data_IF_553597917677
#
_entry.id   IF_553597917677
#
_cell.length_a   1.000
_cell.length_b   1.000
_cell.length_c   1.000
_cell.angle_alpha   90.00
_cell.angle_beta   90.00
_cell.angle_gamma   90.00
#
_symmetry.space_group_name_H-M   'P 1'
#
loop_
_entity.id
_entity.type
_entity.pdbx_description
1 polymer ?
#
# COMPACT_ATOMS: atom_id res chain seq x y z
N UNK A 1 5.72 40.66 -61.42
CA UNK A 1 6.53 39.49 -60.83
C UNK A 1 6.37 39.95 -59.60
N UNK A 2 5.78 39.79 -58.68
CA UNK A 2 5.28 40.07 -57.08
C UNK A 2 4.52 39.18 -56.18
N UNK A 3 5.23 37.85 -56.22
CA UNK A 3 4.80 36.48 -55.46
C UNK A 3 5.57 35.54 -54.98
N UNK A 4 6.53 36.26 -54.00
CA UNK A 4 7.73 35.11 -53.44
C UNK A 4 7.73 35.84 -51.49
N UNK A 5 6.61 37.20 -51.49
CA UNK A 5 6.89 37.59 -50.30
C UNK A 5 5.64 37.54 -49.32
N UNK A 6 5.03 36.20 -49.67
CA UNK A 6 4.21 35.72 -48.57
C UNK A 6 3.98 34.54 -47.79
N UNK A 7 5.18 33.90 -48.50
CA UNK A 7 4.90 32.13 -47.80
C UNK A 7 5.83 31.69 -46.67
N UNK A 8 6.89 33.10 -46.35
CA UNK A 8 7.79 32.69 -44.97
C UNK A 8 6.82 33.33 -44.08
N UNK A 9 6.30 34.14 -43.74
CA UNK A 9 5.31 34.00 -42.61
C UNK A 9 4.33 33.78 -41.84
N UNK A 10 3.91 32.67 -42.44
CA UNK A 10 3.23 31.81 -42.16
C UNK A 10 3.74 30.17 -41.37
N UNK A 11 5.29 30.36 -41.67
CA UNK A 11 5.86 28.98 -41.40
C UNK A 11 6.24 28.99 -39.85
N UNK A 12 6.05 30.17 -39.33
CA UNK A 12 6.81 30.99 -38.20
C UNK A 12 5.92 30.63 -36.87
N UNK A 13 4.30 31.00 -37.78
CA UNK A 13 3.35 30.67 -36.84
C UNK A 13 3.14 29.41 -36.20
N UNK A 14 3.10 28.51 -37.34
CA UNK A 14 2.56 27.04 -37.00
C UNK A 14 3.51 26.29 -36.24
N UNK A 15 4.83 26.92 -36.17
CA UNK A 15 6.07 25.76 -35.01
C UNK A 15 5.80 26.69 -33.60
N UNK A 16 4.61 27.45 -33.33
CA UNK A 16 4.21 28.06 -32.38
C UNK A 16 2.96 27.07 -31.82
N UNK A 17 2.74 25.78 -32.58
CA UNK A 17 1.92 24.61 -32.01
C UNK A 17 2.25 24.17 -30.68
N UNK A 18 2.19 24.81 -29.64
CA UNK A 18 1.81 23.91 -28.19
C UNK A 18 2.67 23.09 -28.25
N UNK A 19 3.80 23.40 -27.89
CA UNK A 19 4.25 22.39 -26.97
C UNK A 19 3.98 23.29 -25.34
N UNK A 20 2.92 22.31 -25.31
CA UNK A 20 2.47 22.49 -23.61
C UNK A 20 3.04 22.05 -23.03
N UNK A 21 4.03 22.75 -22.30
CA UNK A 21 4.74 21.99 -21.10
C UNK A 21 3.86 21.28 -20.26
N UNK A 22 3.96 19.65 -19.69
CA UNK A 22 3.09 19.12 -19.25
C UNK A 22 2.75 19.73 -18.09
N UNK A 23 1.36 20.10 -17.83
CA UNK A 23 1.26 20.62 -16.51
C UNK A 23 1.55 20.00 -14.86
N UNK A 24 3.03 20.44 -14.84
CA UNK A 24 3.85 19.82 -13.39
C UNK A 24 2.88 19.57 -12.47
N UNK A 25 1.74 19.98 -12.45
CA UNK A 25 0.87 19.53 -11.34
C UNK A 25 0.04 18.22 -12.27
N UNK A 26 0.00 18.12 -13.25
CA UNK A 26 -1.00 16.53 -13.76
C UNK A 26 0.60 15.73 -13.98
N UNK A 27 1.41 15.93 -14.50
CA UNK A 27 2.56 14.77 -14.03
C UNK A 27 2.65 14.40 -12.95
N UNK A 28 2.19 14.94 -11.83
CA UNK A 28 2.95 14.45 -10.24
C UNK A 28 1.63 13.77 -10.20
N UNK A 29 0.56 13.96 -10.23
CA UNK A 29 -0.36 13.16 -9.54
C UNK A 29 -0.90 12.11 -10.69
N UNK A 30 0.01 11.69 -12.09
CA UNK A 30 0.10 10.81 -12.78
C UNK A 30 0.63 9.92 -12.04
N UNK A 31 2.15 10.49 -11.61
CA UNK A 31 3.15 9.55 -11.37
C UNK A 31 2.66 9.21 -9.90
N UNK A 32 2.23 10.17 -9.13
CA UNK A 32 1.71 9.26 -7.60
C UNK A 32 0.44 7.83 -8.01
N UNK A 33 -0.08 8.83 -8.93
CA UNK A 33 -1.04 7.23 -9.46
C UNK A 33 -0.43 6.06 -9.96
N UNK A 34 0.57 5.87 -10.05
CA UNK A 34 1.07 5.06 -10.70
C UNK A 34 2.13 4.16 -9.96
N UNK A 35 2.68 4.91 -8.70
CA UNK A 35 3.35 4.62 -8.04
C UNK A 35 1.79 3.90 -6.71
N UNK A 36 1.34 4.74 -6.23
CA UNK A 36 0.06 3.91 -5.13
C UNK A 36 -0.20 2.52 -5.96
N UNK A 37 -0.44 2.48 -7.68
CA UNK A 37 -0.63 1.51 -8.11
C UNK A 37 0.28 0.32 -7.99
N UNK A 38 2.05 0.31 -7.67
CA UNK A 38 2.60 -0.83 -7.72
C UNK A 38 2.49 -0.87 -6.58
N UNK A 39 2.19 -0.01 -5.60
CA UNK A 39 2.58 -0.38 -4.10
C UNK A 39 0.97 -1.39 -3.49
N UNK A 40 -0.12 -0.58 -4.18
CA UNK A 40 -1.21 -2.25 -3.96
C UNK A 40 -0.65 -3.62 -4.83
N UNK A 41 -0.07 -3.41 -5.24
CA UNK A 41 0.22 -4.69 -6.07
C UNK A 41 0.99 -5.86 -5.31
N UNK A 42 2.35 -4.98 -5.01
CA UNK A 42 3.36 -5.23 -3.71
C UNK A 42 2.35 -5.61 -2.87
N UNK A 43 1.60 -5.58 -1.91
CA UNK A 43 0.95 -5.69 -0.85
C UNK A 43 -0.20 -6.92 -0.86
N UNK A 44 -0.89 -6.25 -2.34
CA UNK A 44 -1.36 -7.35 -2.44
C UNK A 44 -0.79 -8.98 -2.65
N UNK A 45 0.55 -9.12 -3.64
CA UNK A 45 0.91 -10.05 -3.72
C UNK A 45 1.90 -10.76 -2.04
N UNK A 46 2.02 -9.67 -1.65
CA UNK A 46 2.47 -10.31 0.18
C UNK A 46 0.97 -10.92 0.86
N UNK A 47 -0.32 -10.60 0.11
CA UNK A 47 -1.54 -10.98 0.97
C UNK A 47 -1.88 -12.49 0.74
N UNK A 48 -1.72 -12.90 -0.65
CA UNK A 48 -1.35 -13.95 -1.34
C UNK A 48 -2.84 -14.64 -1.28
N UNK A 49 -3.43 -16.19 -1.31
CA UNK A 49 -4.63 -16.77 -1.13
C UNK A 49 -5.56 -16.69 -0.21
N UNK A 50 -4.74 -16.31 1.59
CA UNK A 50 -5.67 -16.07 2.46
C UNK A 50 -6.44 -15.29 2.80
N UNK A 51 -6.82 -14.34 1.84
CA UNK A 51 -8.31 -13.34 1.75
C UNK A 51 -9.16 -13.73 1.04
N UNK A 52 -8.94 -14.74 -0.22
CA UNK A 52 -9.71 -15.85 -1.08
C UNK A 52 -10.10 -16.40 -0.25
N UNK A 53 -9.38 -17.25 0.57
CA UNK A 53 -9.91 -18.58 1.31
C UNK A 53 -11.00 -17.76 2.33
N UNK A 54 -10.89 -16.83 2.82
CA UNK A 54 -11.31 -16.25 4.30
C UNK A 54 -12.75 -15.94 3.64
N UNK A 55 -12.87 -15.66 2.33
CA UNK A 55 -13.77 -15.28 1.69
C UNK A 55 -15.04 -15.96 1.39
N UNK A 56 -14.50 -17.90 1.31
CA UNK A 56 -15.45 -18.60 1.06
C UNK A 56 -16.43 -18.90 2.06
N UNK A 57 -17.89 -19.06 1.85
CA UNK A 57 -19.03 -19.26 3.11
C UNK A 57 -18.40 -20.33 3.54
N UNK A 58 -18.61 -20.19 4.71
CA UNK A 58 -18.61 -21.52 5.99
C UNK A 58 -19.88 -22.02 6.29
N UNK A 59 -20.47 -23.06 6.63
CA UNK A 59 -22.06 -23.52 6.64
C UNK A 59 -21.29 -24.15 7.85
N UNK A 60 -21.54 -23.26 8.83
CA UNK A 60 -21.89 -23.54 10.97
C UNK A 60 -20.47 -23.47 11.35
N UNK A 61 -20.77 -23.24 12.92
CA UNK A 61 -19.43 -23.14 13.83
C UNK A 61 -18.41 -24.25 13.47
N UNK A 62 -18.77 -25.33 13.33
CA UNK A 62 -17.30 -26.34 13.24
C UNK A 62 -17.08 -25.93 12.37
N UNK A 63 -17.07 -25.59 11.04
CA UNK A 63 -16.45 -25.37 9.76
C UNK A 63 -15.62 -23.91 10.11
N UNK A 64 -16.17 -22.71 10.68
CA UNK A 64 -15.69 -21.75 11.01
C UNK A 64 -14.70 -21.97 11.81
N UNK A 65 -14.10 -22.73 12.88
CA UNK A 65 -13.44 -23.09 13.61
C UNK A 65 -12.29 -23.76 13.18
N UNK A 66 -12.40 -24.95 12.13
CA UNK A 66 -11.61 -25.51 10.99
C UNK A 66 -11.03 -24.33 10.28
N UNK A 67 -11.53 -23.50 9.79
CA UNK A 67 -11.39 -22.16 8.71
C UNK A 67 -10.45 -21.10 9.28
N UNK A 68 -10.87 -20.73 10.65
CA UNK A 68 -9.75 -20.29 11.22
C UNK A 68 -8.36 -20.74 11.65
N UNK A 69 -8.34 -22.35 11.87
CA UNK A 69 -7.07 -22.63 11.62
C UNK A 69 -5.98 -22.90 10.98
N UNK A 70 -7.36 -22.92 9.52
CA UNK A 70 -6.26 -23.20 7.89
C UNK A 70 -6.12 -21.80 7.77
N UNK A 71 -6.77 -21.09 8.30
CA UNK A 71 -6.37 -19.50 8.21
C UNK A 71 -4.84 -19.05 9.06
N UNK A 72 -4.58 -19.77 9.84
CA UNK A 72 -3.56 -19.64 11.24
C UNK A 72 -2.58 -20.26 10.31
N UNK A 73 -2.69 -21.14 9.97
CA UNK A 73 -1.70 -22.32 9.16
C UNK A 73 -1.22 -21.78 7.60
N UNK A 74 -2.31 -21.00 6.92
CA UNK A 74 -1.82 -20.14 5.73
C UNK A 74 -1.02 -18.85 6.00
N UNK A 75 -0.99 -18.46 7.42
CA UNK A 75 -0.45 -17.49 8.01
C UNK A 75 0.82 -17.46 7.64
N UNK A 76 1.14 -18.61 8.60
CA UNK A 76 2.11 -19.02 9.15
C UNK A 76 3.35 -19.31 7.60
N UNK A 77 2.51 -19.94 6.83
CA UNK A 77 3.51 -20.34 5.44
C UNK A 77 3.77 -18.97 4.39
N UNK A 78 2.75 -18.29 4.44
CA UNK A 78 3.29 -16.84 3.36
C UNK A 78 4.32 -16.48 4.74
N UNK A 79 4.03 -16.12 5.97
CA UNK A 79 5.09 -15.55 6.97
C UNK A 79 6.41 -16.20 6.59
N UNK A 80 6.94 -17.63 6.58
CA UNK A 80 7.94 -18.09 5.94
C UNK A 80 8.34 -17.77 4.54
N UNK A 81 7.14 -18.01 3.75
CA UNK A 81 7.70 -17.18 2.38
C UNK A 81 8.21 -15.59 2.28
N UNK A 82 7.60 -15.10 3.48
CA UNK A 82 8.18 -13.61 2.81
C UNK A 82 9.41 -13.28 3.90
N UNK A 83 9.17 -13.86 5.51
CA UNK A 83 10.32 -13.25 6.44
C UNK A 83 11.79 -13.12 5.66
N UNK A 84 12.04 -12.24 5.45
CA UNK A 84 13.69 -12.01 5.24
C UNK A 84 13.72 -11.52 3.61
N UNK A 85 12.33 -11.23 2.96
CA UNK A 85 12.30 -10.74 1.37
C UNK A 85 12.63 -9.15 1.62
N UNK A 86 12.44 -8.46 0.72
CA UNK A 86 12.61 -7.23 0.68
C UNK A 86 11.20 -6.76 -0.31
N UNK A 87 10.66 -5.91 1.05
CA UNK A 87 9.76 -4.81 0.06
C UNK A 87 10.15 -3.64 -0.27
N UNK A 88 9.46 -3.28 -1.78
CA UNK A 88 9.80 -1.86 -2.58
C UNK A 88 8.29 -1.24 -2.71
N UNK A 89 7.97 -0.22 -1.92
CA UNK A 89 7.08 0.72 -2.03
C UNK A 89 7.51 2.45 -2.30
N UNK A 90 6.83 2.72 -2.98
CA UNK A 90 7.50 3.80 -3.92
C UNK A 90 6.53 5.17 -3.11
N UNK A 91 5.52 5.31 -2.57
CA UNK A 91 4.74 6.24 -2.34
C UNK A 91 3.90 6.16 -1.08
N UNK A 92 4.60 5.00 -0.24
CA UNK A 92 4.19 5.02 1.59
C UNK A 92 4.55 6.37 2.17
N UNK A 93 3.40 6.50 3.07
CA UNK A 93 2.66 7.57 3.18
C UNK A 93 3.48 7.35 5.41
N UNK A 94 3.85 8.34 5.77
CA UNK A 94 4.55 8.40 7.57
C UNK A 94 3.33 8.55 7.56
N UNK A 95 2.59 7.57 8.76
CA UNK A 95 1.14 8.12 9.35
C UNK A 95 1.61 8.51 10.74
N UNK A 96 2.87 7.93 11.31
CA UNK A 96 2.68 7.62 12.48
C UNK A 96 4.27 7.77 13.18
N UNK A 97 4.67 9.10 13.87
CA UNK A 97 6.02 9.25 14.41
C UNK A 97 6.15 7.63 15.11
N UNK A 98 7.72 7.98 15.17
CA UNK A 98 8.05 6.52 16.17
C UNK A 98 7.98 6.82 17.40
N UNK A 99 7.02 5.54 18.16
CA UNK A 99 6.92 4.97 19.16
C UNK A 99 7.08 3.76 19.60
N UNK A 100 7.23 3.43 20.89
CA UNK A 100 7.59 1.77 21.43
C UNK A 100 5.91 1.49 21.16
N UNK A 101 5.97 0.12 20.53
CA UNK A 101 5.43 -0.37 19.88
C UNK A 101 5.53 -1.94 20.92
N UNK A 102 4.22 -2.37 21.43
CA UNK A 102 3.85 -3.54 22.46
C UNK A 102 3.40 -4.76 21.29
N UNK A 103 3.64 -5.71 21.51
CA UNK A 103 3.15 -6.72 21.04
C UNK A 103 2.93 -6.71 19.54
N UNK A 104 3.46 -6.54 18.67
CA UNK A 104 3.88 -6.15 17.52
C UNK A 104 4.20 -7.89 16.83
N UNK A 105 4.90 -9.09 17.39
CA UNK A 105 4.96 -10.24 17.51
C UNK A 105 5.51 -10.60 18.74
N UNK A 106 4.61 -11.62 18.49
CA UNK A 106 5.21 -12.60 20.27
C UNK A 106 6.91 -13.32 19.80
N UNK A 107 7.22 -13.51 19.23
CA UNK A 107 8.32 -13.78 18.59
C UNK A 107 9.40 -12.56 18.44
N UNK A 108 9.32 -11.43 18.52
CA UNK A 108 10.20 -10.42 18.83
C UNK A 108 10.17 -10.03 20.03
N UNK A 109 11.38 -9.53 20.74
CA UNK A 109 11.07 -8.48 21.59
C UNK A 109 11.01 -7.58 21.44
N UNK A 110 9.44 -7.19 21.53
CA UNK A 110 9.09 -5.94 21.06
C UNK A 110 9.50 -4.80 22.34
N UNK A 111 9.92 -5.60 23.91
CA UNK A 111 10.12 -4.52 24.88
C UNK A 111 11.12 -3.20 24.63
N UNK A 112 11.55 -3.26 23.56
CA UNK A 112 12.89 -2.11 23.42
C UNK A 112 12.68 -1.27 21.86
N UNK A 113 11.95 -1.84 20.87
CA UNK A 113 12.19 -1.29 19.37
C UNK A 113 10.75 -0.49 19.33
N UNK A 114 11.48 0.90 19.16
CA UNK A 114 10.45 2.19 18.36
C UNK A 114 9.89 1.84 16.78
N UNK A 115 8.79 2.00 16.12
CA UNK A 115 8.50 1.60 15.29
C UNK A 115 7.71 3.08 14.36
N UNK A 116 7.87 3.28 13.21
CA UNK A 116 7.63 3.80 12.74
C UNK A 116 5.79 3.67 11.98
N UNK A 117 5.44 4.32 12.09
CA UNK A 117 3.91 3.57 11.06
C UNK A 117 3.44 4.05 9.48
N UNK A 118 3.68 3.15 8.54
CA UNK A 118 3.40 3.91 7.42
C UNK A 118 2.04 3.10 6.99
N UNK A 119 1.55 3.81 5.74
CA UNK A 119 0.49 2.98 5.21
C UNK A 119 0.46 3.51 3.43
N UNK A 120 -0.57 2.69 2.69
CA UNK A 120 -0.34 3.18 1.51
C UNK A 120 -2.05 3.86 0.95
N UNK A 121 -1.45 5.27 1.02
CA UNK A 121 -2.99 6.21 0.94
C UNK A 121 -3.17 6.32 -0.56
N UNK A 122 -4.47 6.53 -1.09
CA UNK A 122 -5.10 6.46 -2.09
C UNK A 122 -4.83 8.20 -2.74
N UNK A 123 -4.69 8.38 -3.80
CA UNK A 123 -3.64 10.05 -3.60
C UNK A 123 -5.07 10.66 -3.77
N UNK A 124 -6.34 10.53 -4.67
CA UNK A 124 -7.33 11.19 -4.78
C UNK A 124 -8.57 11.22 -3.37
N UNK A 125 -8.37 10.30 -2.41
CA UNK A 125 -9.11 9.63 -1.49
C UNK A 125 -9.03 10.29 -0.14
N UNK A 126 -7.72 10.07 -0.18
CA UNK A 126 -6.85 10.30 0.96
C UNK A 126 -7.01 8.96 2.15
N UNK A 127 -8.00 8.17 1.81
CA UNK A 127 -7.93 6.69 2.36
C UNK A 127 -6.72 6.25 2.42
N UNK A 128 -6.68 5.61 4.10
CA UNK A 128 -5.00 4.91 4.59
C UNK A 128 -5.35 3.03 4.15
N UNK A 129 -5.12 2.96 2.80
CA UNK A 129 -5.17 1.65 2.33
C UNK A 129 -5.92 1.68 0.90
N UNK A 130 -6.79 0.71 0.21
CA UNK A 130 -7.03 0.37 -0.73
C UNK A 130 -8.26 -0.28 -1.03
N UNK A 131 -9.30 -0.01 -2.28
CA UNK A 131 -10.30 -0.39 -2.75
C UNK A 131 -9.87 -1.77 -3.29
N UNK A 132 -10.25 -2.82 -2.81
CA UNK A 132 -10.80 -4.02 -3.28
C UNK A 132 -11.74 -4.48 -4.77
N UNK A 133 -11.70 -4.64 -5.36
CA UNK A 133 -12.57 -5.03 -6.13
C UNK A 133 -12.75 -6.80 -6.29
N UNK A 134 -13.99 -7.12 -5.46
CA UNK A 134 -14.00 -8.49 -5.51
C UNK A 134 -14.82 -9.25 -6.54
N UNK A 135 -14.83 -8.73 -7.46
CA UNK A 135 -15.68 -9.29 -8.82
C UNK A 135 -16.55 -7.79 -10.01
N UNK A 136 -16.39 -7.99 -10.91
CA UNK A 136 -16.92 -6.72 -11.74
C UNK A 136 -18.22 -6.39 -11.41
N UNK A 137 -18.90 -7.11 -10.57
CA UNK A 137 -20.49 -6.72 -9.78
C UNK A 137 -20.31 -6.56 -8.73
N UNK A 138 -19.19 -6.73 -8.11
CA UNK A 138 -19.62 -6.70 -6.46
C UNK A 138 -19.10 -5.23 -5.73
N UNK A 139 -19.63 -4.84 -4.70
CA UNK A 139 -19.28 -3.55 -4.01
C UNK A 139 -17.59 -3.50 -3.76
N UNK A 140 -17.08 -2.44 -3.88
CA UNK A 140 -15.70 -2.55 -3.39
C UNK A 140 -15.68 -2.78 -1.97
N UNK A 141 -14.84 -3.80 -1.69
CA UNK A 141 -13.89 -4.15 -0.19
C UNK A 141 -13.04 -2.72 0.17
N UNK A 142 -12.66 -2.61 1.19
CA UNK A 142 -11.61 -1.68 1.79
C UNK A 142 -10.71 -2.70 2.58
N UNK A 143 -9.62 -2.63 2.37
CA UNK A 143 -8.00 -2.84 2.90
C UNK A 143 -7.54 -2.14 3.64
N UNK A 144 -7.24 -2.02 4.74
CA UNK A 144 -6.31 -0.89 5.51
C UNK A 144 -4.85 -1.67 5.55
N UNK A 145 -3.91 -0.64 5.73
CA UNK A 145 -2.27 -1.41 5.04
C UNK A 145 -1.27 -0.27 6.12
N UNK A 146 -1.07 -1.49 7.17
CA UNK A 146 -0.22 -0.88 8.08
C UNK A 146 1.04 -1.39 7.91
N UNK A 147 2.35 -0.68 7.89
CA UNK A 147 3.39 -0.77 7.72
C UNK A 147 4.18 -0.14 9.14
N UNK A 148 4.56 -1.20 9.62
CA UNK A 148 5.35 -0.64 10.99
C UNK A 148 6.99 -0.77 10.75
N UNK A 149 7.62 0.35 10.34
CA UNK A 149 9.17 -0.12 10.39
C UNK A 149 10.05 0.28 11.92
N UNK A 150 10.76 -1.03 12.27
CA UNK A 150 11.41 -1.20 13.40
C UNK A 150 12.57 -0.25 12.87
N UNK A 151 12.79 0.86 14.40
CA UNK A 151 14.12 1.57 14.19
C UNK A 151 15.06 0.73 15.75
N UNK A 152 16.46 1.05 15.22
CA UNK A 152 17.16 0.50 15.99
C UNK A 152 17.60 1.80 17.13
N UNK A 153 17.51 3.18 16.43
CA UNK A 153 17.61 4.29 17.54
C UNK A 153 16.80 5.21 17.17
N UNK A 154 16.88 5.68 18.12
CA UNK A 154 15.57 6.82 18.86
C UNK A 154 15.69 8.13 17.79
N UNK A 155 16.61 8.76 17.10
CA UNK A 155 17.37 9.89 16.76
C UNK A 155 17.39 9.56 15.75
N UNK A 156 16.47 8.76 14.70
CA UNK A 156 16.68 8.93 13.17
C UNK A 156 15.19 9.85 12.87
N UNK A 157 15.82 10.79 12.13
CA UNK A 157 15.18 12.07 11.24
C UNK A 157 14.45 11.47 10.40
N UNK A 158 13.18 10.80 9.99
CA UNK A 158 12.18 9.66 9.44
C UNK A 158 11.72 10.51 8.13
N UNK A 159 11.63 11.66 8.30
CA UNK A 159 10.50 12.69 7.56
C UNK A 159 9.51 13.31 8.26
N UNK A 160 8.47 13.69 7.47
CA UNK A 160 7.30 14.46 8.54
C UNK A 160 6.06 13.54 8.16
N UNK A 161 5.41 13.84 9.44
CA UNK A 161 4.01 12.66 8.82
C UNK A 161 3.15 13.89 8.00
N UNK A 162 2.58 12.93 7.41
CA UNK A 162 2.14 12.77 5.81
C UNK A 162 2.93 12.70 4.47
N UNK A 163 4.53 13.33 4.75
CA UNK A 163 5.28 12.64 3.85
C UNK A 163 5.19 11.34 3.10
N UNK A 164 5.19 11.61 1.92
CA UNK A 164 4.87 10.41 0.81
C UNK A 164 6.79 10.47 0.10
N UNK A 165 6.53 9.19 0.45
CA UNK A 165 8.25 8.41 -0.25
C UNK A 165 8.38 7.07 -0.21
N UNK A 166 9.85 6.51 -0.74
CA UNK A 166 9.84 5.24 -0.95
C UNK A 166 10.31 4.72 0.24
N UNK A 167 9.66 3.17 0.46
CA UNK A 167 10.33 2.24 1.74
C UNK A 167 11.17 1.26 0.86
N UNK A 168 11.71 1.06 1.27
CA UNK A 168 12.37 -0.31 1.20
C UNK A 168 13.01 -0.95 2.46
N UNK A 169 12.31 -1.87 2.52
CA UNK A 169 12.67 -2.96 4.10
C UNK A 169 12.35 -4.04 4.04
N UNK A 170 13.89 -4.96 5.06
CA UNK A 170 13.03 -6.67 4.85
C UNK A 170 11.73 -6.68 5.95
N UNK A 171 11.17 -7.57 5.06
CA UNK A 171 9.88 -8.39 5.97
C UNK A 171 10.49 -9.06 7.24
N UNK A 172 9.96 -8.99 8.47
CA UNK A 172 9.82 -9.61 9.34
C UNK A 172 9.15 -10.37 9.68
N UNK A 173 7.54 -9.62 9.60
CA UNK A 173 6.20 -10.66 10.00
C UNK A 173 5.33 -9.99 9.00
N UNK A 174 4.20 -10.86 8.76
CA UNK A 174 2.61 -9.78 8.13
C UNK A 174 1.57 -11.13 8.78
N UNK A 175 1.11 -10.38 9.27
CA UNK A 175 -0.26 -10.67 9.16
C UNK A 175 -1.71 -9.49 8.70
N UNK A 176 -2.14 -10.84 8.64
CA UNK A 176 -4.06 -10.45 8.00
C UNK A 176 -5.09 -10.39 8.89
N UNK A 177 -5.57 -9.36 9.41
CA UNK A 177 -6.41 -9.33 10.32
C UNK A 177 -7.70 -10.18 9.58
N UNK A 178 -8.00 -9.90 8.53
CA UNK A 178 -9.25 -9.89 7.77
C UNK A 178 -10.63 -9.74 7.93
N UNK A 179 -10.57 -8.68 8.98
CA UNK A 179 -11.85 -8.38 9.68
C UNK A 179 -12.08 -9.11 10.40
N UNK A 180 -12.71 -8.92 12.02
CA UNK A 180 -13.96 -10.09 12.57
C UNK A 180 -14.88 -10.08 11.91
N UNK A 181 -15.45 -11.50 11.67
CA UNK A 181 -16.60 -12.08 10.50
C UNK A 181 -17.82 -11.93 11.49
N UNK A 182 -17.28 -11.45 12.57
CA UNK A 182 -18.62 -10.76 13.55
C UNK A 182 -19.00 -9.48 13.22
N UNK A 183 -18.37 -8.41 12.62
CA UNK A 183 -18.81 -7.36 13.35
C UNK A 183 -18.51 -6.83 11.14
N UNK A 184 -19.44 -6.55 11.09
CA UNK A 184 -19.61 -5.74 9.60
C UNK A 184 -18.87 -4.45 8.93
N UNK A 185 -18.32 -3.60 10.47
CA UNK A 185 -17.84 -2.31 10.20
C UNK A 185 -16.55 -2.43 10.25
N UNK A 186 -15.91 -3.39 10.64
CA UNK A 186 -14.67 -3.46 11.13
C UNK A 186 -13.66 -3.61 9.45
N UNK A 187 -13.12 -3.04 8.88
CA UNK A 187 -12.33 -3.21 7.76
C UNK A 187 -11.40 -4.28 7.45
N UNK A 188 -11.13 -4.63 6.55
CA UNK A 188 -10.51 -5.39 6.64
C UNK A 188 -8.85 -5.11 6.40
N UNK A 189 -8.00 -5.73 7.27
CA UNK A 189 -6.61 -5.13 7.40
C UNK A 189 -5.71 -6.06 7.21
N UNK A 190 -4.15 -5.17 6.77
CA UNK A 190 -3.08 -6.17 6.71
C UNK A 190 -1.97 -5.16 7.70
N UNK A 191 -1.30 -5.88 8.38
CA UNK A 191 0.06 -5.63 9.26
C UNK A 191 1.11 -6.03 8.73
N UNK A 192 2.05 -5.23 8.23
CA UNK A 192 3.70 -5.56 7.79
C UNK A 192 4.40 -5.21 8.86
N UNK A 193 5.36 -5.95 9.17
CA UNK A 193 6.50 -5.31 9.98
C UNK A 193 7.78 -5.80 9.48
N UNK A 194 8.68 -4.65 9.12
CA UNK A 194 9.72 -4.42 8.76
C UNK A 194 11.27 -3.80 9.83
N UNK A 195 12.32 -4.38 9.32
CA UNK A 195 13.62 -3.84 9.73
C UNK A 195 13.80 -1.98 9.44
#
# INVERSE_FOLDING_TARGET
MKFILRTFTLFSILCYSNCRKPDYSQEMILQEKIDFMNDCNTILGVLGNIREFRKKSSDGPLQDTIKSNQIKIQQKKLLRIWTGKRIFLKGAELVQLPRRIKNVDPNCDSGKLLAAEYTVTHPLSGLKGVHILQNKNSPRSFLEIRIFRLLKNADLHIGEIRQRGPLESKIKCVHYDGGQNKNRSAFESVHVVVE
#
